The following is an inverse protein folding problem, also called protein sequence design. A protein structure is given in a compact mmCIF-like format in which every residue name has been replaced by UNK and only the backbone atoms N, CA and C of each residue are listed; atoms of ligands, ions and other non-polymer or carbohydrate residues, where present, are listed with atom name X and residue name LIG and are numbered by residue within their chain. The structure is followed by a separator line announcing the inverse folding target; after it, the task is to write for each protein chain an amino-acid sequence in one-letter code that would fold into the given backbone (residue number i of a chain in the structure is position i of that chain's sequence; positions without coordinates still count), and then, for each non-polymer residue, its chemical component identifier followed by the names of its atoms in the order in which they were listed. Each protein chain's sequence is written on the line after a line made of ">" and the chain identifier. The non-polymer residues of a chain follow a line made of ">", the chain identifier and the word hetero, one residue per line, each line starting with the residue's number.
data_IF_304124411573
#
_entry.id   IF_304124411573
#
_cell.length_a   1.000
_cell.length_b   1.000
_cell.length_c   1.000
_cell.angle_alpha   90.00
_cell.angle_beta   90.00
_cell.angle_gamma   90.00
#
_symmetry.space_group_name_H-M   'P 1'
#
loop_
_entity.id
_entity.type
_entity.pdbx_description
1 polymer ?
#
# COMPACT_ATOMS: atom_id res chain seq x y z
N UNK A 1 35.98 29.83 -15.66
CA UNK A 1 33.91 29.01 -15.95
C UNK A 1 34.41 28.27 -15.10
N UNK A 2 33.90 27.66 -14.22
CA UNK A 2 33.14 26.35 -13.44
C UNK A 2 32.17 25.56 -14.04
N UNK A 3 32.73 24.74 -14.48
CA UNK A 3 32.07 23.68 -14.60
C UNK A 3 31.03 23.57 -13.68
N UNK A 4 29.86 23.95 -13.59
CA UNK A 4 28.82 23.15 -12.49
C UNK A 4 28.38 22.06 -12.89
N UNK A 5 29.31 20.99 -12.26
CA UNK A 5 28.46 19.57 -12.13
C UNK A 5 26.83 19.67 -11.92
N UNK A 6 26.34 18.94 -12.64
CA UNK A 6 24.58 19.08 -13.17
C UNK A 6 24.35 17.93 -11.90
N UNK A 7 24.05 18.22 -11.09
CA UNK A 7 23.34 17.71 -9.70
C UNK A 7 22.30 16.34 -10.51
N UNK A 8 22.51 15.13 -10.11
CA UNK A 8 21.50 13.99 -10.52
C UNK A 8 20.87 13.71 -9.86
N UNK A 9 19.60 13.55 -10.30
CA UNK A 9 18.79 13.20 -9.01
C UNK A 9 17.54 11.92 -9.43
N UNK A 10 16.81 10.97 -8.90
CA UNK A 10 15.97 10.66 -9.15
C UNK A 10 14.37 10.83 -8.82
N UNK A 11 13.47 10.15 -9.41
CA UNK A 11 12.16 10.34 -8.57
C UNK A 11 12.12 9.07 -8.31
N UNK A 12 11.38 8.87 -7.54
CA UNK A 12 9.90 7.87 -6.91
C UNK A 12 8.35 8.21 -6.68
N UNK A 13 7.81 7.14 -7.26
CA UNK A 13 5.98 7.79 -8.17
C UNK A 13 5.76 6.25 -7.68
N UNK A 14 4.70 6.55 -6.47
CA UNK A 14 3.81 5.25 -6.21
C UNK A 14 2.57 5.53 -6.05
N UNK A 15 1.41 4.63 -6.60
CA UNK A 15 0.26 4.58 -6.20
C UNK A 15 0.09 3.08 -5.80
N UNK A 16 -1.35 3.19 -4.58
CA UNK A 16 -1.61 2.06 -4.21
C UNK A 16 -2.77 1.32 -5.16
N UNK A 17 -3.08 1.54 -5.62
CA UNK A 17 -4.13 0.90 -7.23
C UNK A 17 -4.07 1.25 -8.51
N UNK A 18 -4.00 -0.22 -8.98
CA UNK A 18 -4.26 -0.52 -10.50
C UNK A 18 -5.17 0.74 -11.11
N UNK A 19 -5.12 1.20 -12.10
CA UNK A 19 -5.86 2.14 -12.99
C UNK A 19 -5.77 3.94 -12.27
N UNK A 20 -4.94 4.00 -11.16
CA UNK A 20 -5.01 5.21 -11.22
C UNK A 20 -3.62 6.12 -12.12
N UNK A 21 -4.02 6.93 -12.82
CA UNK A 21 -3.68 7.62 -14.30
C UNK A 21 -2.80 8.99 -13.34
N UNK A 22 -2.31 9.02 -11.96
CA UNK A 22 -1.83 9.85 -11.20
C UNK A 22 -0.03 9.95 -11.73
N UNK A 23 0.02 8.54 -11.90
CA UNK A 23 1.58 8.31 -11.99
C UNK A 23 2.65 9.55 -12.83
N UNK A 24 1.91 9.71 -14.03
CA UNK A 24 2.61 10.57 -14.96
C UNK A 24 2.24 11.92 -14.34
N UNK A 25 1.66 12.43 -13.64
CA UNK A 25 1.45 13.76 -12.90
C UNK A 25 2.33 13.75 -11.80
N UNK A 26 2.39 12.91 -11.13
CA UNK A 26 3.42 12.77 -10.07
C UNK A 26 4.93 13.19 -10.53
N UNK A 27 5.45 12.28 -11.51
CA UNK A 27 6.45 12.56 -11.88
C UNK A 27 6.61 13.89 -12.93
N UNK A 28 6.18 14.16 -13.67
CA UNK A 28 5.95 15.82 -13.58
C UNK A 28 5.89 16.85 -13.06
N UNK A 29 5.50 16.95 -11.79
CA UNK A 29 5.57 17.80 -10.80
C UNK A 29 7.01 17.89 -9.95
N UNK A 30 7.26 16.39 -9.77
CA UNK A 30 8.73 16.09 -9.08
C UNK A 30 9.51 16.33 -10.03
N UNK A 31 9.66 15.98 -11.22
CA UNK A 31 10.78 16.45 -11.87
C UNK A 31 10.26 17.98 -12.15
N UNK A 32 9.35 18.99 -11.98
CA UNK A 32 9.95 20.50 -12.33
C UNK A 32 10.28 21.14 -11.24
N UNK A 33 10.13 20.52 -10.01
CA UNK A 33 10.98 20.79 -8.77
C UNK A 33 11.67 20.55 -8.85
N UNK A 34 12.56 19.41 -8.83
CA UNK A 34 14.08 18.92 -8.90
C UNK A 34 15.03 19.83 -9.98
N UNK A 35 14.52 20.47 -11.08
CA UNK A 35 14.88 20.92 -12.31
C UNK A 35 14.85 22.61 -11.91
N UNK A 36 14.18 23.03 -10.71
CA UNK A 36 14.11 24.11 -10.22
C UNK A 36 15.56 24.59 -9.08
N UNK A 37 15.95 23.35 -8.63
CA UNK A 37 17.08 23.14 -7.58
C UNK A 37 17.95 23.07 -8.26
N UNK A 38 17.92 22.74 -9.40
CA UNK A 38 19.43 22.39 -10.44
C UNK A 38 19.74 21.43 -10.91
N UNK A 39 18.91 20.08 -10.56
CA UNK A 39 18.93 18.53 -10.72
C UNK A 39 18.69 18.27 -11.77
N UNK A 40 19.24 17.49 -13.08
CA UNK A 40 19.12 16.65 -13.85
C UNK A 40 18.20 15.36 -13.32
N UNK A 41 17.42 14.70 -14.10
CA UNK A 41 16.51 13.46 -13.84
C UNK A 41 17.02 13.31 -15.29
N UNK A 42 17.99 12.03 -15.11
CA UNK A 42 17.92 11.21 -16.05
C UNK A 42 16.63 9.85 -16.48
N UNK A 43 16.42 9.61 -17.77
CA UNK A 43 14.89 9.06 -17.68
C UNK A 43 14.98 7.73 -16.89
N UNK A 44 15.79 7.00 -17.20
CA UNK A 44 16.25 5.74 -16.34
C UNK A 44 16.38 5.85 -14.59
N UNK A 45 16.24 6.97 -14.12
CA UNK A 45 16.31 7.35 -12.61
C UNK A 45 14.56 7.64 -12.04
N UNK A 46 14.17 7.66 -13.68
CA UNK A 46 12.16 7.68 -12.92
C UNK A 46 12.06 6.22 -12.87
N UNK A 47 11.76 5.97 -11.21
CA UNK A 47 10.84 5.34 -10.78
C UNK A 47 9.54 5.02 -10.23
N UNK A 48 8.73 4.45 -10.82
CA UNK A 48 7.27 4.34 -11.26
C UNK A 48 6.60 3.22 -10.33
N UNK A 49 6.08 2.76 -9.50
CA UNK A 49 5.49 1.43 -9.52
C UNK A 49 4.51 1.47 -8.56
N UNK A 50 3.30 0.59 -8.83
CA UNK A 50 2.20 -0.12 -8.03
C UNK A 50 2.72 -0.43 -6.87
N UNK A 51 1.95 -0.05 -5.49
CA UNK A 51 3.04 -0.90 -4.20
C UNK A 51 1.67 -0.95 -3.63
N UNK A 52 1.06 -1.76 -2.79
CA UNK A 52 0.32 -1.29 -1.88
C UNK A 52 0.71 -2.18 -0.48
N UNK A 53 2.34 -2.78 0.09
CA UNK A 53 2.67 -3.25 1.34
C UNK A 53 3.17 -1.96 1.50
N UNK A 54 3.19 -2.37 2.84
CA UNK A 54 4.36 -1.65 3.83
C UNK A 54 5.42 -2.15 3.50
N UNK A 55 5.73 -3.68 3.38
CA UNK A 55 7.13 -4.13 3.46
C UNK A 55 7.83 -3.47 1.92
N UNK A 56 8.45 -2.38 1.37
CA UNK A 56 8.95 -1.54 1.05
C UNK A 56 9.97 -1.95 0.65
N UNK A 57 11.20 -2.80 1.36
CA UNK A 57 12.26 -3.68 0.96
C UNK A 57 12.13 -4.89 -0.20
N UNK A 58 10.76 -5.24 0.32
CA UNK A 58 10.42 -6.55 -0.63
C UNK A 58 10.04 -5.57 -2.43
N UNK A 59 9.62 -4.61 -2.50
CA UNK A 59 9.69 -4.04 -3.88
C UNK A 59 10.69 -3.94 -4.98
N UNK A 60 10.84 -4.74 -5.75
CA UNK A 60 12.30 -4.82 -6.34
C UNK A 60 12.53 -3.30 -7.04
N UNK A 61 11.64 -2.37 -7.47
CA UNK A 61 11.98 -0.71 -8.11
C UNK A 61 12.32 0.00 -6.77
N UNK A 62 12.02 -0.19 -5.80
CA UNK A 62 12.70 0.67 -4.54
C UNK A 62 14.06 0.38 -4.66
N UNK A 63 14.15 -1.28 -4.32
CA UNK A 63 15.50 -1.68 -4.51
C UNK A 63 16.66 -0.81 -5.18
N UNK A 64 16.07 -0.48 -6.23
CA UNK A 64 16.81 -0.24 -7.33
C UNK A 64 16.82 1.45 -6.84
N UNK A 65 16.30 1.80 -6.51
CA UNK A 65 16.21 3.20 -5.93
C UNK A 65 17.43 3.16 -4.43
N UNK A 66 17.35 2.41 -4.14
CA UNK A 66 18.18 2.32 -2.76
C UNK A 66 19.36 2.10 -3.20
N UNK A 67 19.40 1.28 -4.36
CA UNK A 67 21.21 0.80 -4.96
C UNK A 67 21.46 2.04 -5.59
N UNK A 68 21.07 3.30 -6.15
CA UNK A 68 21.09 3.82 -6.49
C UNK A 68 21.72 5.06 -5.18
N UNK A 69 21.07 5.27 -4.25
CA UNK A 69 21.72 5.84 -3.33
C UNK A 69 23.15 5.70 -2.53
N UNK A 70 23.16 3.96 -2.52
CA UNK A 70 23.91 3.41 -2.08
C UNK A 70 25.24 3.78 -2.97
N UNK A 71 25.11 3.68 -4.04
CA UNK A 71 26.24 4.01 -5.14
C UNK A 71 26.67 4.99 -5.23
N UNK A 72 25.82 6.11 -4.36
CA UNK A 72 25.90 7.42 -4.84
C UNK A 72 25.82 7.67 -6.05
N UNK A 73 25.29 7.21 -6.91
CA UNK A 73 24.77 7.25 -8.02
C UNK A 73 23.67 8.85 -8.43
N UNK A 74 23.44 9.14 -6.85
CA UNK A 74 22.41 10.55 -7.53
C UNK A 74 22.84 11.19 -5.80
N UNK A 75 22.51 12.52 -6.23
CA UNK A 75 21.95 13.57 -5.16
C UNK A 75 20.88 14.14 -4.56
N UNK A 76 20.07 13.58 -5.12
CA UNK A 76 18.48 14.39 -4.89
C UNK A 76 17.33 12.94 -5.29
N UNK A 77 16.51 13.11 -4.53
CA UNK A 77 15.02 11.99 -4.81
C UNK A 77 13.70 13.27 -4.98
N UNK A 78 12.96 13.21 -5.88
CA UNK A 78 12.00 13.67 -5.98
C UNK A 78 10.76 12.92 -5.63
N UNK A 79 9.59 13.10 -5.02
CA UNK A 79 8.66 12.67 -4.93
C UNK A 79 6.96 13.60 -4.66
N UNK A 80 6.31 13.42 -4.90
CA UNK A 80 4.95 14.45 -5.01
C UNK A 80 4.81 14.65 -3.51
N UNK A 81 4.60 13.58 -2.62
CA UNK A 81 4.34 13.58 -1.55
C UNK A 81 4.98 12.53 -0.18
N UNK A 82 4.81 12.84 1.50
CA UNK A 82 5.60 11.85 1.63
C UNK A 82 5.02 10.92 2.12
N UNK A 83 3.50 10.32 1.87
CA UNK A 83 3.10 9.09 1.41
C UNK A 83 3.54 8.24 0.51
N UNK A 84 4.19 8.80 -0.03
CA UNK A 84 4.56 7.70 -1.57
C UNK A 84 5.82 7.13 -1.22
N UNK A 85 6.32 7.69 0.04
CA UNK A 85 7.05 6.40 0.82
C UNK A 85 6.59 5.83 2.21
N UNK A 86 5.49 5.78 2.19
CA UNK A 86 4.68 4.48 3.44
C UNK A 86 4.88 3.60 3.36
N UNK A 87 6.27 3.69 4.44
CA UNK A 87 6.39 1.90 4.70
C UNK A 87 6.35 1.08 6.05
N UNK A 88 6.88 0.47 6.17
CA UNK A 88 7.43 0.10 7.95
C UNK A 88 8.32 1.34 8.40
N UNK A 89 8.05 1.28 9.90
CA UNK A 89 8.60 2.52 10.14
C UNK A 89 9.92 2.80 9.99
N UNK A 90 10.84 1.10 10.49
CA UNK A 90 12.26 0.76 10.91
C UNK A 90 12.36 1.09 8.99
N UNK A 91 12.00 0.69 8.15
CA UNK A 91 12.28 0.30 6.72
C UNK A 91 12.49 2.07 6.25
N UNK A 92 11.10 2.64 6.27
CA UNK A 92 11.78 4.50 6.08
C UNK A 92 12.58 4.92 6.69
N UNK A 93 12.56 5.09 8.32
CA UNK A 93 14.07 5.57 9.11
C UNK A 93 15.26 5.13 8.53
N UNK A 94 15.50 4.11 8.00
CA UNK A 94 16.50 3.10 7.99
C UNK A 94 16.95 3.59 6.23
N UNK A 95 15.93 4.17 5.11
CA UNK A 95 16.11 4.07 4.11
C UNK A 95 16.68 6.10 4.15
N UNK A 96 15.88 6.67 4.88
CA UNK A 96 15.84 7.97 5.33
C UNK A 96 17.31 7.95 5.83
N UNK A 97 17.91 7.29 6.69
CA UNK A 97 19.45 7.31 7.40
C UNK A 97 20.64 7.02 6.08
N UNK A 98 20.22 6.40 5.55
CA UNK A 98 21.00 6.09 4.20
C UNK A 98 21.24 7.23 3.45
N UNK A 99 20.15 7.87 3.22
CA UNK A 99 19.46 8.76 2.10
C UNK A 99 20.88 10.00 2.71
N UNK A 100 20.46 10.22 3.58
CA UNK A 100 21.04 11.41 4.42
C UNK A 100 22.83 11.03 4.48
N UNK A 101 22.93 9.98 4.61
CA UNK A 101 24.61 9.69 4.76
C UNK A 101 25.82 9.62 3.49
N UNK A 102 24.76 9.27 2.57
CA UNK A 102 24.89 9.59 1.09
C UNK A 102 24.91 10.90 0.23
N UNK A 103 24.35 11.85 1.01
CA UNK A 103 24.20 12.99 0.45
C UNK A 103 22.76 13.72 0.36
N UNK A 104 22.40 12.84 -0.17
CA UNK A 104 20.69 13.00 -0.93
C UNK A 104 19.88 13.93 -0.15
N UNK A 105 19.80 15.21 -0.82
CA UNK A 105 18.23 15.66 -0.70
C UNK A 105 17.09 15.55 -1.10
N UNK A 106 16.17 15.43 -0.60
CA UNK A 106 14.78 15.10 -0.12
C UNK A 106 14.00 16.34 -1.21
N UNK A 107 13.32 16.36 -2.41
CA UNK A 107 12.71 17.53 -2.56
C UNK A 107 11.22 16.74 -2.91
N UNK A 108 10.43 17.10 -1.81
CA UNK A 108 9.08 16.94 -1.55
C UNK A 108 7.79 18.20 -2.33
N UNK A 109 7.32 17.60 -3.23
CA UNK A 109 6.28 18.50 -3.82
C UNK A 109 4.92 19.25 -3.42
N UNK A 110 4.75 18.52 -2.43
CA UNK A 110 3.14 18.96 -2.10
C UNK A 110 3.34 18.05 -0.57
N UNK A 111 2.99 19.23 0.73
CA UNK A 111 3.12 19.22 2.10
C UNK A 111 4.18 19.65 2.45
N UNK A 112 4.71 19.81 4.16
CA UNK A 112 6.02 19.76 4.34
C UNK A 112 7.24 19.02 4.15
N UNK A 113 8.39 19.81 4.07
CA UNK A 113 9.86 19.15 3.79
C UNK A 113 10.05 18.18 4.94
N UNK A 114 10.79 17.42 4.07
CA UNK A 114 11.64 16.56 4.96
C UNK A 114 12.39 17.22 5.83
N UNK A 115 12.26 17.61 7.12
CA UNK A 115 13.44 18.16 8.33
C UNK A 115 14.80 17.17 8.28
N UNK A 116 15.45 17.64 8.29
CA UNK A 116 17.34 17.56 9.00
C UNK A 116 17.64 17.72 10.17
N UNK A 117 18.11 16.42 10.35
CA UNK A 117 18.63 16.24 11.59
C UNK A 117 18.19 14.88 12.29
N UNK A 118 18.20 15.23 13.58
CA UNK A 118 17.24 14.47 14.73
C UNK A 118 16.41 14.47 14.84
N UNK A 119 15.71 15.59 14.81
CA UNK A 119 14.48 16.14 14.87
C UNK A 119 13.88 15.61 13.53
N UNK A 120 14.36 15.27 12.45
CA UNK A 120 13.14 15.29 11.44
C UNK A 120 12.94 13.72 11.25
N UNK A 121 14.21 12.81 11.88
CA UNK A 121 14.22 11.87 11.98
C UNK A 121 13.07 11.16 12.92
N UNK A 122 13.10 11.86 13.82
CA UNK A 122 11.94 11.32 15.00
C UNK A 122 10.82 11.79 14.28
N UNK A 123 10.68 12.90 13.92
CA UNK A 123 8.91 13.18 13.12
C UNK A 123 8.51 12.31 12.20
N UNK A 124 9.67 12.18 10.99
CA UNK A 124 9.98 11.07 10.26
C UNK A 124 8.96 9.77 10.45
N UNK A 125 9.92 9.36 11.76
CA UNK A 125 9.65 7.69 12.84
C UNK A 125 8.28 7.93 13.11
N UNK A 126 7.56 8.93 13.80
CA UNK A 126 6.55 9.08 14.77
C UNK A 126 5.07 9.32 13.33
N UNK A 127 5.30 10.05 12.33
CA UNK A 127 4.51 9.95 11.12
C UNK A 127 4.38 8.29 10.52
N UNK A 128 5.44 7.72 10.43
CA UNK A 128 5.54 6.46 10.00
C UNK A 128 4.27 5.38 10.80
N UNK A 129 4.63 5.61 11.93
CA UNK A 129 3.96 4.87 12.85
C UNK A 129 2.46 5.41 13.09
N UNK A 130 2.30 6.65 13.34
CA UNK A 130 0.89 6.83 13.34
C UNK A 130 -0.10 6.81 12.08
N UNK A 131 0.83 6.39 10.67
CA UNK A 131 0.06 5.97 9.56
C UNK A 131 -0.38 4.29 9.64
N UNK A 132 0.85 3.74 10.44
CA UNK A 132 0.19 2.38 10.17
C UNK A 132 -0.51 1.90 11.47
N UNK A 133 -0.62 2.93 12.25
CA UNK A 133 -1.69 3.02 13.08
C UNK A 133 -3.38 3.32 12.20
N UNK A 134 -3.08 4.22 11.79
CA UNK A 134 -4.81 4.56 10.79
C UNK A 134 -4.75 3.24 9.73
N UNK A 135 -3.96 2.55 9.10
CA UNK A 135 -3.95 1.40 8.39
C UNK A 135 -4.58 0.09 9.27
N UNK A 136 -3.90 -0.14 9.77
CA UNK A 136 -4.40 -0.94 10.90
C UNK A 136 -5.87 -0.80 11.71
N UNK A 137 -6.42 0.50 11.71
CA UNK A 137 -7.65 0.79 12.48
C UNK A 137 -8.61 0.88 11.69
N UNK A 138 -8.64 0.79 9.69
CA UNK A 138 -9.13 0.59 9.31
C UNK A 138 -9.23 -0.73 8.82
N UNK A 139 -8.87 -1.65 9.26
CA UNK A 139 -8.78 -2.80 8.99
C UNK A 139 -10.20 -3.45 10.18
N UNK A 140 -9.59 -2.76 11.43
CA UNK A 140 -10.17 -3.25 12.74
C UNK A 140 -11.81 -2.62 12.58
N UNK A 141 -11.82 -1.72 12.16
CA UNK A 141 -13.44 -0.81 11.84
C UNK A 141 -13.59 -1.62 10.52
N UNK A 142 -13.11 -2.04 9.44
CA UNK A 142 -14.14 -2.98 9.04
C UNK A 142 -14.57 -4.38 9.28
N UNK A 143 -14.07 -4.73 10.34
CA UNK A 143 -14.11 -6.20 11.10
C UNK A 143 -15.54 -5.82 12.23
N UNK A 144 -15.12 -4.66 13.01
CA UNK A 144 -15.59 -4.29 13.34
C UNK A 144 -17.48 -4.09 13.26
N UNK A 145 -17.73 -3.42 11.84
CA UNK A 145 -18.38 -3.11 11.21
C UNK A 145 -19.36 -4.39 10.85
N UNK A 146 -18.86 -5.12 10.10
CA UNK A 146 -18.75 -6.73 10.36
C UNK A 146 -19.73 -7.60 11.60
N UNK A 147 -18.76 -7.11 12.74
CA UNK A 147 -19.43 -7.73 13.93
C UNK A 147 -20.31 -7.17 14.18
N UNK A 148 -21.06 -5.82 14.21
CA UNK A 148 -21.46 -4.94 14.69
C UNK A 148 -22.90 -5.07 13.28
N UNK A 149 -22.59 -5.58 12.74
CA UNK A 149 -24.06 -5.92 11.72
C UNK A 149 -24.63 -6.95 11.96
N UNK A 150 -23.69 -7.99 12.89
CA UNK A 150 -24.56 -9.36 13.00
C UNK A 150 -24.78 -9.18 14.46
N UNK A 151 -24.32 -8.57 15.37
CA UNK A 151 -24.95 -8.54 17.16
C UNK A 151 -26.07 -6.74 17.16
N UNK A 152 -25.86 -6.47 16.26
CA UNK A 152 -26.59 -5.29 16.45
C UNK A 152 -27.80 -5.04 15.75
N UNK A 153 -27.55 -5.05 14.49
CA UNK A 153 -28.39 -5.32 13.28
C UNK A 153 -29.54 -6.38 13.07
N UNK A 154 -28.42 -7.83 13.68
CA UNK A 154 -29.33 -9.55 13.21
C UNK A 154 -29.16 -9.43 11.88
N UNK A 155 -28.27 -9.10 11.03
CA UNK A 155 -27.70 -9.12 9.63
C UNK A 155 -26.52 -10.04 9.23
N UNK A 156 -26.79 -11.09 8.31
CA UNK A 156 -25.65 -11.60 8.15
C UNK A 156 -24.14 -11.02 7.68
N UNK A 157 -23.27 -11.51 7.49
CA UNK A 157 -22.07 -10.69 7.13
C UNK A 157 -21.70 -10.59 5.92
N UNK A 158 -22.07 -11.27 5.11
CA UNK A 158 -22.06 -11.12 3.73
C UNK A 158 -23.49 -11.89 3.08
N UNK A 159 -24.39 -11.47 2.09
CA UNK A 159 -25.05 -12.45 1.41
C UNK A 159 -24.52 -13.18 0.23
N UNK A 160 -23.45 -14.15 0.66
CA UNK A 160 -23.33 -15.22 -0.52
C UNK A 160 -24.24 -16.62 -0.63
N UNK A 161 -24.44 -17.03 -1.54
CA UNK A 161 -25.16 -17.91 -2.16
C UNK A 161 -24.79 -19.31 -1.51
N UNK A 162 -25.78 -20.02 -0.29
CA UNK A 162 -25.47 -20.86 0.89
C UNK A 162 -26.49 -22.37 -0.75
N UNK A 163 -25.39 -23.39 -0.40
CA UNK A 163 -25.79 -24.10 -1.53
C UNK A 163 -27.63 -25.15 -0.98
N UNK A 164 -28.48 -25.36 -1.54
CA UNK A 164 -30.00 -25.44 -1.43
C UNK A 164 -30.52 -24.06 -0.66
N UNK A 165 -29.91 -22.96 -0.88
CA UNK A 165 -30.93 -22.40 -0.71
C UNK A 165 -30.80 -20.34 -1.28
N UNK A 166 -31.48 -19.16 -1.08
CA UNK A 166 -31.51 -18.40 -1.76
C UNK A 166 -32.19 -17.14 -0.72
N UNK A 167 -31.50 -16.13 -0.54
CA UNK A 167 -31.74 -15.27 -0.18
C UNK A 167 -33.04 -14.27 -0.47
N UNK A 168 -34.41 -15.11 0.32
CA UNK A 168 -35.25 -13.85 0.40
C UNK A 168 -35.72 -12.67 0.57
N UNK A 169 -34.86 -12.13 1.61
CA UNK A 169 -35.08 -11.16 2.25
C UNK A 169 -33.57 -10.77 2.94
N UNK A 170 -33.55 -9.80 3.32
CA UNK A 170 -31.82 -9.55 4.16
C UNK A 170 -31.44 -10.36 5.28
N UNK A 171 -32.55 -11.15 6.08
CA UNK A 171 -32.62 -11.95 7.25
C UNK A 171 -32.63 -13.22 6.95
N UNK A 172 -33.84 -13.65 5.60
CA UNK A 172 -34.43 -14.96 5.45
C UNK A 172 -33.86 -15.76 4.37
N UNK A 173 -33.77 -16.75 4.73
CA UNK A 173 -33.05 -18.09 3.54
C UNK A 173 -34.12 -18.67 3.46
N UNK A 174 -34.28 -19.40 2.17
CA UNK A 174 -36.02 -19.96 1.54
C UNK A 174 -34.84 -20.90 1.05
N UNK A 175 -35.67 -22.53 0.94
CA UNK A 175 -35.06 -23.05 -0.27
C UNK A 175 -34.96 -23.15 -1.90
N UNK A 176 -33.91 -23.33 -2.69
CA UNK A 176 -33.55 -22.94 -3.81
C UNK A 176 -33.74 -24.90 -4.29
N UNK A 177 -33.75 -24.83 -5.94
CA UNK A 177 -33.84 -25.72 -6.27
C UNK A 177 -32.92 -27.14 -5.85
N UNK A 178 -31.61 -26.93 -5.29
CA UNK A 178 -30.68 -27.77 -4.75
C UNK A 178 -30.91 -28.10 -3.27
N UNK A 179 -32.55 -27.48 -2.76
CA UNK A 179 -32.72 -28.21 -1.50
C UNK A 179 -32.65 -29.64 -1.09
N UNK A 180 -33.39 -30.49 -2.24
CA UNK A 180 -33.20 -31.84 -1.88
C UNK A 180 -32.29 -32.36 -2.26
N UNK A 181 -31.09 -31.85 -2.72
CA UNK A 181 -29.76 -32.82 -3.43
C UNK A 181 -28.76 -32.37 -1.29
N UNK A 182 -29.55 -31.18 -0.99
CA UNK A 182 -28.56 -30.87 0.55
C UNK A 182 -29.52 -31.77 1.57
N UNK A 183 -30.70 -32.30 1.26
CA UNK A 183 -31.12 -32.70 1.93
C UNK A 183 -31.31 -34.40 2.16
N UNK A 184 -30.87 -34.69 0.89
CA UNK A 184 -30.06 -36.09 0.81
C UNK A 184 -28.56 -36.05 1.19
N UNK A 185 -27.73 -35.11 0.99
CA UNK A 185 -26.77 -34.80 1.79
C UNK A 185 -26.37 -35.43 3.45
N UNK A 186 -27.23 -34.54 3.77
CA UNK A 186 -27.84 -34.66 5.31
C UNK A 186 -28.31 -36.02 5.74
N UNK A 187 -28.68 -36.64 5.27
CA UNK A 187 -29.88 -37.49 5.62
C UNK A 187 -28.92 -39.09 5.28
N UNK A 188 -28.20 -38.67 4.46
CA UNK A 188 -26.55 -39.97 4.05
C UNK A 188 -25.59 -39.71 5.27
N UNK A 189 -25.36 -38.63 5.60
CA UNK A 189 -24.42 -38.17 6.82
C UNK A 189 -24.88 -38.46 8.42
N UNK A 190 -26.41 -38.44 7.82
CA UNK A 190 -27.05 -38.67 9.46
C UNK A 190 -27.29 -40.35 9.44
N UNK A 191 -27.31 -40.81 8.59
CA UNK A 191 -27.60 -42.37 8.64
C UNK A 191 -25.79 -43.25 9.04
N UNK A 192 -24.78 -42.09 8.84
CA UNK A 192 -23.28 -42.57 8.94
C UNK A 192 -22.42 -42.69 7.58
N UNK A 193 -23.03 -42.33 6.50
CA UNK A 193 -22.41 -42.53 5.01
C UNK A 193 -21.58 -41.44 5.16
N UNK A 194 -20.41 -41.99 4.56
CA UNK A 194 -18.89 -41.01 5.03
C UNK A 194 -18.74 -39.94 4.18
N UNK A 195 -17.87 -39.08 3.66
CA UNK A 195 -17.81 -38.04 2.77
C UNK A 195 -17.12 -38.33 1.31
N UNK A 196 -16.89 -39.55 1.46
CA UNK A 196 -15.46 -40.30 0.28
C UNK A 196 -17.24 -40.64 -0.26
N UNK A 197 -18.39 -41.41 0.18
CA UNK A 197 -19.06 -42.27 -0.41
C UNK A 197 -20.24 -41.17 -0.98
N UNK A 198 -20.24 -39.61 -1.21
CA UNK A 198 -21.10 -38.86 -1.35
C UNK A 198 -20.92 -38.00 -2.40
N UNK A 199 -19.40 -38.09 -2.52
CA UNK A 199 -18.89 -36.94 -3.33
C UNK A 199 -18.59 -38.25 -4.60
#
# INVERSE_FOLDING_TARGET
>A
MERMEKKIAAIWARVSSPGQTSLPDQVARAKAELEKQGFTVPEEFIITTEWTSLDLFSCPKFLRLAGLVRRKEIQGIGMLDRDRLHAEPSQRLAFLAESRGAGVQWVICQGPPMLDGDWGELIEHVYAISKKQQVLRAKVGAKDGLHDRVTKDRKPTSRHRVLGYRWETETRLVPDDNWDTVKLILDLVLNGVTYRQIV
#
